data_IF_260845067439
#
_entry.id   IF_260845067439
#
_cell.length_a   1.000
_cell.length_b   1.000
_cell.length_c   1.000
_cell.angle_alpha   90.00
_cell.angle_beta   90.00
_cell.angle_gamma   90.00
#
_symmetry.space_group_name_H-M   'P 1'
#
loop_
_entity.id
_entity.type
_entity.pdbx_description
1 polymer ?
#
# COMPACT_ATOMS: atom_id res chain seq x y z
N UNK A 1 16.69 -1.71 -31.60
CA UNK A 1 16.36 -0.41 -32.47
C UNK A 1 17.41 -0.34 -33.54
N UNK A 2 17.83 -1.11 -34.15
CA UNK A 2 19.03 -0.57 -35.06
C UNK A 2 20.05 -1.51 -35.79
N UNK A 3 19.23 -3.01 -35.38
CA UNK A 3 19.94 -4.68 -36.07
C UNK A 3 19.07 -5.05 -36.54
N UNK A 4 18.11 -4.40 -37.43
CA UNK A 4 17.03 -5.19 -38.20
C UNK A 4 16.83 -6.29 -37.74
N UNK A 5 16.33 -7.02 -36.59
CA UNK A 5 15.89 -7.54 -35.91
C UNK A 5 14.31 -7.31 -35.40
N UNK A 6 13.05 -8.09 -35.68
CA UNK A 6 12.07 -8.45 -35.16
C UNK A 6 12.30 -8.50 -33.57
N UNK A 7 11.62 -8.13 -33.18
CA UNK A 7 11.32 -8.05 -31.61
C UNK A 7 9.65 -8.51 -31.23
N UNK A 8 9.47 -9.47 -31.04
CA UNK A 8 7.79 -8.98 -30.01
C UNK A 8 8.08 -8.51 -28.72
N UNK A 9 7.33 -7.39 -28.56
CA UNK A 9 7.14 -6.45 -26.88
C UNK A 9 6.20 -7.20 -26.51
N UNK A 10 6.07 -7.51 -25.35
CA UNK A 10 5.36 -7.47 -24.41
C UNK A 10 4.65 -7.01 -23.01
N UNK A 11 4.35 -6.01 -23.60
CA UNK A 11 3.73 -4.65 -22.48
C UNK A 11 3.30 -5.33 -21.37
N UNK A 12 3.90 -5.05 -20.18
CA UNK A 12 3.47 -5.32 -18.92
C UNK A 12 3.22 -4.50 -17.62
N UNK A 13 2.74 -4.28 -16.59
CA UNK A 13 2.92 -3.07 -15.45
C UNK A 13 3.15 -4.29 -14.17
N UNK A 14 4.26 -4.62 -14.38
CA UNK A 14 4.80 -5.44 -12.94
C UNK A 14 4.82 -4.82 -12.01
N UNK A 15 5.00 -3.46 -11.26
CA UNK A 15 5.07 -2.95 -10.22
C UNK A 15 4.49 -1.50 -10.16
N UNK A 16 3.48 -1.71 -9.11
CA UNK A 16 2.57 -0.75 -8.71
C UNK A 16 2.87 -0.31 -7.16
N UNK A 17 3.72 0.95 -6.97
CA UNK A 17 4.01 1.23 -5.77
C UNK A 17 2.34 2.22 -5.21
N UNK A 18 1.90 1.83 -4.48
CA UNK A 18 0.42 2.70 -3.89
C UNK A 18 0.98 2.34 -2.21
N UNK A 19 -0.02 3.62 -2.21
CA UNK A 19 -0.58 3.72 -0.68
C UNK A 19 -1.81 2.21 -0.46
N UNK A 20 -2.08 2.04 0.99
CA UNK A 20 -3.04 1.08 1.04
C UNK A 20 -4.04 1.99 -0.08
N UNK A 21 -4.65 3.09 0.24
CA UNK A 21 -6.05 3.72 -0.25
C UNK A 21 -5.75 3.54 -1.58
N UNK A 22 -5.00 3.82 -2.45
CA UNK A 22 -4.58 4.34 -3.51
C UNK A 22 -4.87 2.31 -4.29
N UNK A 23 -4.26 1.25 -2.99
CA UNK A 23 -4.28 -0.21 -3.81
C UNK A 23 -5.87 -0.49 -3.46
N UNK A 24 -6.30 -0.19 -2.93
CA UNK A 24 -7.92 -0.50 -2.54
C UNK A 24 -8.39 -0.37 -4.03
N UNK A 25 -8.58 0.79 -4.04
CA UNK A 25 -9.11 1.57 -5.11
C UNK A 25 -8.55 0.94 -6.47
N UNK A 26 -7.33 1.13 -6.36
CA UNK A 26 -6.96 0.42 -8.12
C UNK A 26 -7.42 -1.43 -7.71
N UNK A 27 -6.96 -1.97 -7.43
CA UNK A 27 -7.37 -3.27 -7.36
C UNK A 27 -8.78 -3.90 -7.29
N UNK A 28 -9.88 -2.31 -6.96
CA UNK A 28 -11.29 -2.49 -6.96
C UNK A 28 -11.61 -3.86 -5.34
N UNK A 29 -10.96 -3.43 -4.69
CA UNK A 29 -11.36 -3.87 -3.51
C UNK A 29 -11.86 -3.43 -2.36
N UNK A 30 -12.65 -3.84 -1.28
CA UNK A 30 -13.29 -2.83 -0.38
C UNK A 30 -12.46 -2.53 0.54
N UNK A 31 -12.46 -1.53 1.46
CA UNK A 31 -11.46 -0.48 2.33
C UNK A 31 -11.42 -0.93 3.92
N UNK A 32 -11.35 0.05 4.49
CA UNK A 32 -10.74 0.01 5.92
C UNK A 32 -11.95 -0.85 7.13
N UNK A 33 -12.85 -1.97 6.01
CA UNK A 33 -13.85 -2.80 7.41
C UNK A 33 -14.43 -3.70 6.17
N UNK A 34 -13.47 -4.31 5.21
CA UNK A 34 -13.42 -5.56 4.40
C UNK A 34 -13.32 -6.97 5.28
N UNK A 35 -13.65 -8.13 5.23
CA UNK A 35 -13.26 -8.84 5.76
C UNK A 35 -11.99 -9.69 5.34
N UNK A 36 -11.56 -9.27 4.40
CA UNK A 36 -10.06 -10.02 3.62
C UNK A 36 -9.51 -7.95 3.17
N UNK A 37 -8.98 -7.54 4.45
CA UNK A 37 -8.75 -5.86 3.86
C UNK A 37 -7.82 -5.49 3.12
N UNK A 38 -6.64 -6.94 2.35
CA UNK A 38 -5.46 -6.51 1.81
C UNK A 38 -6.03 -7.04 0.23
N UNK A 39 -4.77 -5.94 -0.38
CA UNK A 39 -5.49 -5.93 -1.74
C UNK A 39 -5.05 -6.80 -2.68
N UNK A 40 -3.70 -7.45 -2.32
CA UNK A 40 -2.56 -8.55 -2.69
C UNK A 40 -3.29 -9.98 -2.13
N UNK A 41 -4.02 -10.10 -0.61
CA UNK A 41 -4.20 -11.44 -0.58
C UNK A 41 -5.41 -11.55 0.79
N UNK A 42 -6.06 -12.44 0.61
CA UNK A 42 -7.59 -12.83 1.18
C UNK A 42 -7.24 -13.04 2.46
N UNK A 43 -6.14 -12.24 3.22
CA UNK A 43 -5.91 -12.84 4.72
C UNK A 43 -7.57 -11.95 5.80
N UNK A 44 -7.46 -12.35 6.31
CA UNK A 44 -8.85 -12.32 7.47
C UNK A 44 -8.40 -10.91 8.39
N UNK A 45 -8.91 -10.03 8.80
CA UNK A 45 -9.36 -8.68 9.37
C UNK A 45 -8.77 -9.05 10.55
N UNK A 46 -8.78 -10.19 10.97
CA UNK A 46 -8.60 -10.66 12.16
C UNK A 46 -6.68 -11.14 12.72
N UNK A 47 -6.47 -11.64 11.12
CA UNK A 47 -5.16 -11.96 10.83
C UNK A 47 -4.13 -10.99 10.30
N UNK A 48 -4.57 -9.60 10.21
CA UNK A 48 -3.62 -9.02 9.49
C UNK A 48 -2.73 -8.32 9.96
N UNK A 49 -2.18 -8.66 11.28
CA UNK A 49 -1.02 -8.25 12.40
C UNK A 49 -0.33 -9.15 12.53
N UNK A 50 -0.83 -10.95 11.96
CA UNK A 50 0.03 -11.83 12.18
C UNK A 50 1.23 -11.91 10.53
N UNK A 51 2.40 -11.34 11.46
CA UNK A 51 3.82 -11.93 10.63
C UNK A 51 3.83 -13.19 9.55
N UNK A 52 3.34 -14.17 10.31
CA UNK A 52 3.71 -15.53 9.64
C UNK A 52 2.48 -16.01 9.34
N UNK A 53 1.43 -15.43 9.02
CA UNK A 53 -0.03 -15.95 8.59
C UNK A 53 0.23 -16.06 7.36
N UNK A 54 0.53 -17.10 5.90
CA UNK A 54 0.27 -16.95 4.89
C UNK A 54 -1.02 -17.10 4.30
N UNK A 55 -2.14 -15.77 4.13
CA UNK A 55 -2.83 -16.27 3.07
C UNK A 55 -3.12 -16.52 1.77
N UNK A 56 -4.27 -16.92 1.28
CA UNK A 56 -4.39 -16.96 -0.39
C UNK A 56 -4.13 -15.78 -0.91
N UNK A 57 -3.33 -15.49 -2.05
CA UNK A 57 -3.57 -15.02 -2.81
C UNK A 57 -4.09 -14.14 -4.11
N UNK A 58 -4.49 -13.01 -3.98
CA UNK A 58 -5.41 -12.61 -5.12
C UNK A 58 -4.58 -12.52 -6.48
N UNK A 59 -5.38 -13.51 -7.73
CA UNK A 59 -4.97 -13.17 -9.06
C UNK A 59 -6.42 -13.10 -10.02
N UNK A 60 -5.64 -12.72 -10.92
CA UNK A 60 -6.24 -11.99 -11.97
C UNK A 60 -7.88 -13.29 -11.83
N UNK A 61 -7.16 -14.28 -12.48
CA UNK A 61 -7.98 -15.62 -12.70
C UNK A 61 -9.12 -15.99 -11.42
N UNK A 62 -8.85 -15.74 -10.17
CA UNK A 62 -9.81 -16.51 -9.22
C UNK A 62 -10.42 -15.17 -8.44
N UNK A 63 -10.35 -13.77 -9.24
CA UNK A 63 -10.69 -12.50 -8.72
C UNK A 63 -11.88 -12.25 -9.82
N UNK A 64 -11.83 -12.85 -11.06
CA UNK A 64 -12.42 -12.19 -12.28
C UNK A 64 -13.95 -13.43 -12.06
N UNK A 65 -13.33 -14.72 -11.59
CA UNK A 65 -13.85 -15.48 -11.45
C UNK A 65 -15.36 -15.05 -10.36
N UNK A 66 -14.58 -15.18 -9.18
CA UNK A 66 -15.81 -14.36 -8.39
C UNK A 66 -16.63 -13.59 -9.13
N UNK A 67 -16.62 -12.37 -10.15
CA UNK A 67 -17.34 -11.40 -10.24
C UNK A 67 -18.19 -12.08 -11.18
N UNK A 68 -17.71 -12.56 -12.20
CA UNK A 68 -18.72 -13.53 -13.00
C UNK A 68 -19.40 -14.34 -12.32
N UNK A 69 -19.17 -15.06 -11.23
CA UNK A 69 -20.09 -16.15 -10.12
C UNK A 69 -21.10 -14.95 -10.00
N UNK A 70 -20.89 -13.92 -8.97
CA UNK A 70 -21.17 -12.76 -8.30
C UNK A 70 -22.32 -12.18 -9.21
N UNK A 71 -22.11 -12.58 -10.51
CA UNK A 71 -22.72 -11.58 -11.25
C UNK A 71 -24.13 -12.47 -12.34
N UNK A 72 -23.85 -13.41 -12.22
CA UNK A 72 -24.87 -14.43 -12.23
C UNK A 72 -26.16 -15.13 -11.01
N UNK A 73 -25.49 -14.58 -10.13
CA UNK A 73 -26.13 -14.78 -8.87
C UNK A 73 -27.77 -14.74 -9.28
N UNK A 74 -29.15 -15.01 -8.51
CA UNK A 74 -30.43 -15.12 -9.05
C UNK A 74 -30.73 -13.64 -7.87
N UNK A 75 -30.01 -12.94 -6.88
CA UNK A 75 -30.41 -12.04 -6.23
C UNK A 75 -29.46 -11.63 -6.15
N UNK A 76 -29.30 -9.91 -5.72
CA UNK A 76 -28.89 -8.78 -5.71
C UNK A 76 -27.82 -9.14 -4.18
N UNK A 77 -29.14 -9.46 -3.45
CA UNK A 77 -28.47 -10.03 -1.83
C UNK A 77 -27.21 -11.16 -1.96
N UNK A 78 -27.55 -12.19 -3.10
CA UNK A 78 -26.32 -13.35 -3.11
C UNK A 78 -25.68 -12.82 -3.97
N UNK A 79 -25.48 -11.83 -4.83
CA UNK A 79 -24.82 -11.16 -5.44
C UNK A 79 -23.58 -10.61 -4.25
N UNK A 80 -23.98 -9.77 -3.33
CA UNK A 80 -23.57 -8.78 -2.94
C UNK A 80 -23.00 -9.31 -1.46
N UNK A 81 -23.04 -10.97 -1.07
CA UNK A 81 -22.67 -11.79 -0.15
C UNK A 81 -21.10 -12.54 -1.36
N UNK A 82 -21.18 -12.56 -2.10
CA UNK A 82 -20.48 -13.34 -2.76
C UNK A 82 -19.34 -12.53 -2.92
N UNK A 83 -19.71 -11.00 -3.37
CA UNK A 83 -18.63 -10.20 -3.47
C UNK A 83 -18.19 -9.44 -2.09
N UNK A 84 -18.62 -9.32 -1.45
CA UNK A 84 -18.39 -9.08 0.36
C UNK A 84 -17.47 -10.38 0.64
N UNK A 85 -17.45 -11.34 0.73
CA UNK A 85 -16.62 -12.96 1.16
C UNK A 85 -15.35 -12.56 0.53
N UNK A 86 -15.47 -11.79 -0.51
CA UNK A 86 -13.84 -12.06 -1.57
C UNK A 86 -13.21 -10.05 -1.07
N UNK A 87 -14.15 -9.42 -0.62
CA UNK A 87 -14.01 -8.25 -0.50
C UNK A 87 -13.64 -7.66 -2.10
N UNK A 88 -14.54 -7.60 -2.91
CA UNK A 88 -14.39 -7.26 -4.33
C UNK A 88 -15.42 -6.46 -4.64
N UNK A 89 -15.83 -4.87 -5.38
CA UNK A 89 -16.85 -4.58 -6.15
C UNK A 89 -16.62 -5.28 -7.43
N UNK A 90 -18.39 -4.73 -7.47
CA UNK A 90 -18.37 -5.48 -8.92
C UNK A 90 -18.02 -4.78 -10.22
N UNK A 91 -16.69 -4.73 -10.22
CA UNK A 91 -16.09 -4.17 -11.50
C UNK A 91 -15.42 -4.64 -12.26
N UNK A 92 -15.25 -4.85 -13.54
CA UNK A 92 -14.59 -5.30 -14.58
C UNK A 92 -13.09 -4.71 -14.50
N UNK A 93 -11.66 -5.22 -13.92
CA UNK A 93 -10.74 -4.60 -13.76
C UNK A 93 -10.22 -4.07 -15.39
N UNK A 94 -9.72 -3.24 -15.63
CA UNK A 94 -8.71 -3.06 -17.09
C UNK A 94 -8.04 -4.18 -17.07
N UNK A 95 -6.89 -4.19 -15.92
CA UNK A 95 -5.92 -5.02 -16.26
C UNK A 95 -6.02 -6.49 -16.72
N UNK A 96 -7.31 -7.03 -16.17
CA UNK A 96 -7.69 -8.78 -16.28
C UNK A 96 -7.64 -8.93 -18.12
N UNK A 97 -7.52 -7.96 -18.98
CA UNK A 97 -7.19 -8.32 -20.19
C UNK A 97 -5.75 -8.14 -20.89
N UNK A 98 -4.79 -7.85 -19.59
CA UNK A 98 -3.42 -8.30 -20.00
C UNK A 98 -2.62 -9.27 -19.77
N UNK A 99 -1.94 -10.35 -20.50
CA UNK A 99 -1.52 -11.72 -20.30
C UNK A 99 -0.03 -11.34 -19.03
N UNK A 100 -0.08 -9.82 -18.86
CA UNK A 100 1.39 -9.68 -18.26
C UNK A 100 1.34 -8.76 -16.69
N UNK A 101 0.49 -8.52 -16.67
CA UNK A 101 -0.14 -7.47 -15.76
C UNK A 101 -0.96 -8.60 -14.63
N UNK A 102 -0.87 -8.42 -13.55
CA UNK A 102 -1.87 -8.92 -12.49
C UNK A 102 -2.14 -7.73 -11.61
N UNK A 103 -3.37 -7.49 -11.64
CA UNK A 103 -3.21 -6.12 -10.56
C UNK A 103 -2.97 -6.08 -9.19
N UNK A 104 -3.21 -7.30 -8.54
CA UNK A 104 -3.51 -7.50 -7.30
C UNK A 104 -1.82 -8.07 -7.17
N UNK A 105 -1.30 -9.11 -7.55
CA UNK A 105 0.68 -9.27 -7.62
C UNK A 105 1.27 -8.14 -7.53
N UNK A 106 1.01 -7.23 -8.50
CA UNK A 106 2.23 -6.16 -8.82
C UNK A 106 1.94 -5.16 -7.95
N UNK A 107 1.15 -5.45 -6.99
CA UNK A 107 0.95 -4.19 -5.61
C UNK A 107 2.37 -4.07 -4.78
N UNK A 108 2.85 -3.16 -4.72
CA UNK A 108 4.24 -3.52 -3.97
C UNK A 108 4.35 -1.81 -3.07
N UNK A 109 4.63 -2.17 -2.09
CA UNK A 109 4.60 -1.09 -0.93
C UNK A 109 5.34 -0.15 -0.88
N UNK A 110 4.46 1.20 -1.19
CA UNK A 110 4.60 2.59 -0.84
C UNK A 110 5.36 3.18 0.42
N UNK A 111 6.69 2.86 0.37
CA UNK A 111 7.32 3.07 1.33
C UNK A 111 7.42 4.72 2.03
N UNK A 112 7.48 5.38 1.17
CA UNK A 112 7.40 6.87 1.55
C UNK A 112 5.56 7.29 2.44
N UNK A 113 4.78 7.12 1.68
CA UNK A 113 3.51 7.08 2.25
C UNK A 113 3.19 6.31 3.60
N UNK A 114 3.49 4.92 3.26
CA UNK A 114 3.50 4.26 4.57
C UNK A 114 4.36 3.98 5.88
N UNK A 115 5.71 4.22 5.66
CA UNK A 115 6.31 4.19 6.75
C UNK A 115 7.16 5.58 7.16
N UNK A 116 7.83 6.61 6.16
CA UNK A 116 8.02 7.68 6.20
C UNK A 116 6.86 8.80 6.68
N UNK A 117 6.28 8.55 6.45
CA UNK A 117 4.79 9.71 6.72
C UNK A 117 3.64 8.70 7.30
N UNK A 118 3.67 7.56 7.16
CA UNK A 118 2.54 7.23 7.89
C UNK A 118 3.14 6.76 9.65
N UNK A 119 3.47 5.71 9.40
CA UNK A 119 4.16 4.85 10.86
C UNK A 119 4.97 5.93 11.27
N UNK A 120 6.06 6.59 10.60
CA UNK A 120 6.99 7.20 11.39
C UNK A 120 6.75 8.69 11.52
N UNK A 121 6.18 9.57 10.50
CA UNK A 121 5.91 10.59 10.52
C UNK A 121 4.47 10.51 11.73
N UNK A 122 3.52 10.35 11.45
CA UNK A 122 2.24 10.16 12.27
C UNK A 122 2.55 9.98 13.65
N UNK A 123 3.05 8.54 14.16
CA UNK A 123 3.05 7.95 15.01
C UNK A 123 4.05 7.80 15.92
N UNK A 124 5.01 7.20 15.06
CA UNK A 124 6.98 7.54 15.97
C UNK A 124 6.95 8.76 16.02
N UNK A 125 7.18 9.75 15.20
CA UNK A 125 7.50 10.71 15.66
C UNK A 125 6.98 11.60 16.80
N UNK A 126 5.83 11.79 16.86
CA UNK A 126 5.25 12.07 17.84
C UNK A 126 5.20 11.62 19.03
N UNK A 127 5.42 10.19 19.20
CA UNK A 127 5.73 9.88 20.66
C UNK A 127 7.08 9.84 20.80
N UNK A 128 7.96 9.88 19.93
CA UNK A 128 9.64 10.20 20.46
C UNK A 128 9.79 11.53 20.69
N UNK A 129 8.80 12.71 19.92
CA UNK A 129 9.12 13.94 20.70
C UNK A 129 8.33 13.82 22.21
N UNK A 130 7.36 13.54 22.58
CA UNK A 130 6.79 13.30 23.85
C UNK A 130 8.26 12.62 24.67
N UNK A 131 8.96 11.45 24.36
CA UNK A 131 10.03 11.34 25.40
C UNK A 131 10.89 12.01 25.34
N UNK A 132 11.85 12.42 24.60
CA UNK A 132 12.61 13.21 24.53
C UNK A 132 12.24 14.78 25.46
N UNK A 133 10.78 15.04 25.71
CA UNK A 133 10.30 15.85 26.59
C UNK A 133 10.44 15.35 27.79
N UNK A 134 10.04 14.10 28.17
CA UNK A 134 9.56 13.57 29.43
C UNK A 134 11.19 13.21 29.87
N UNK A 135 12.12 13.34 29.18
CA UNK A 135 13.75 12.82 29.86
C UNK A 135 14.46 14.16 29.60
N UNK A 136 13.98 15.24 29.46
CA UNK A 136 14.57 16.50 29.95
C UNK A 136 16.06 16.42 28.66
N UNK A 137 16.21 16.17 27.37
CA UNK A 137 16.66 15.66 26.70
C UNK A 137 17.07 16.96 24.88
N UNK A 138 16.16 17.59 24.86
CA UNK A 138 15.50 18.30 23.93
C UNK A 138 17.03 18.94 23.15
N UNK A 139 17.84 20.02 24.65
CA UNK A 139 18.68 20.68 23.62
C UNK A 139 19.79 19.31 23.37
N UNK A 140 19.66 18.62 24.35
CA UNK A 140 20.98 17.05 23.63
C UNK A 140 20.86 17.02 22.20
N UNK A 141 19.07 16.69 22.22
CA UNK A 141 18.92 16.14 20.50
C UNK A 141 19.36 17.39 19.34
N UNK A 142 18.61 18.39 20.11
CA UNK A 142 18.60 19.95 19.25
C UNK A 142 20.40 20.07 18.85
N UNK A 143 20.80 19.71 19.72
CA UNK A 143 22.62 19.89 19.68
C UNK A 143 22.98 18.85 18.59
N UNK A 144 22.82 17.73 18.58
CA UNK A 144 22.82 16.39 17.81
C UNK A 144 22.94 16.87 16.27
N UNK A 145 21.43 17.16 16.17
CA UNK A 145 21.05 17.12 14.87
C UNK A 145 21.85 18.60 14.29
N UNK A 146 21.73 19.24 14.80
CA UNK A 146 22.79 20.63 14.36
C UNK A 146 24.00 20.03 14.04
N UNK A 147 24.35 19.47 14.87
CA UNK A 147 26.34 18.73 14.39
C UNK A 147 25.77 17.54 13.02
N UNK A 148 25.61 16.98 12.76
CA UNK A 148 25.07 16.20 12.08
C UNK A 148 24.95 16.58 10.60
N UNK A 149 26.16 15.67 10.17
CA UNK A 149 26.99 15.75 8.80
C UNK A 149 25.69 16.35 7.54
N UNK A 150 26.05 16.96 6.78
CA UNK A 150 25.28 18.07 5.90
C UNK A 150 25.19 16.91 4.59
N UNK A 151 24.05 16.51 3.85
CA UNK A 151 24.54 16.13 2.77
C UNK A 151 23.78 16.96 1.46
N UNK A 152 24.44 16.90 0.13
CA UNK A 152 24.38 17.99 -0.50
C UNK A 152 23.01 17.79 -1.40
N UNK A 153 22.56 19.22 -1.43
CA UNK A 153 20.85 18.93 -2.24
C UNK A 153 19.69 18.41 -1.04
N UNK A 154 20.43 18.01 0.36
CA UNK A 154 18.65 17.67 1.21
C UNK A 154 19.09 18.54 2.20
N UNK A 155 18.26 19.22 2.65
CA UNK A 155 17.79 19.94 3.52
C UNK A 155 17.88 19.97 5.15
N UNK A 156 19.10 20.25 6.13
CA UNK A 156 19.61 20.25 7.19
C UNK A 156 18.88 20.96 8.29
N UNK A 157 17.84 19.78 9.60
CA UNK A 157 17.29 19.83 10.14
C UNK A 157 18.01 20.22 11.26
N UNK A 158 17.63 21.38 11.73
CA UNK A 158 18.55 22.16 12.73
C UNK A 158 17.90 21.82 14.16
N UNK A 159 16.67 22.14 13.96
CA UNK A 159 15.63 21.85 15.35
C UNK A 159 14.75 20.96 14.92
N UNK A 160 14.67 19.48 14.82
CA UNK A 160 13.67 18.84 14.63
C UNK A 160 12.36 18.82 15.86
N UNK A 161 12.50 19.28 17.07
CA UNK A 161 11.56 19.57 17.49
C UNK A 161 10.34 20.36 17.90
N UNK A 162 10.59 21.40 16.44
CA UNK A 162 9.81 22.76 16.23
C UNK A 162 9.58 22.13 14.99
N UNK A 163 9.41 21.34 14.36
CA UNK A 163 8.74 21.06 12.99
C UNK A 163 7.72 19.72 13.24
N UNK A 164 6.54 20.10 12.83
CA UNK A 164 5.63 18.99 12.40
C UNK A 164 6.35 18.58 11.23
N UNK A 165 6.51 17.01 11.06
CA UNK A 165 6.18 16.48 9.82
C UNK A 165 5.70 16.83 8.59
N UNK A 166 6.25 17.01 7.87
CA UNK A 166 6.00 17.27 6.28
C UNK A 166 5.75 16.25 5.09
N UNK A 167 4.71 16.31 4.45
CA UNK A 167 4.63 15.12 3.38
C UNK A 167 6.02 15.46 2.55
N UNK A 168 7.22 15.01 2.33
CA UNK A 168 7.92 14.91 0.99
C UNK A 168 8.11 16.63 0.62
N UNK A 169 8.69 17.33 1.04
CA UNK A 169 9.11 19.26 0.94
C UNK A 169 10.38 18.97 1.02
#
# INVERSE_FOLDING_TARGET
CGNNKVRVLYPGFLIKSLDMEEAWNYTCCRANRAKHPCPRCLVSQDLIDSLHHIAEQRITETMRAVVEVAREAPTATQKEKILQDNDLHDITHFMWGFRFSDPYQGITYNLLHFSESGKWGHHLWPLTMQLIKEYDIDESVTTFMSEFPRWRGLKHVHDPMTRDFSDGQ
#
